data_IF_348577104106
#
_entry.id   IF_348577104106
#
_cell.length_a   1.000
_cell.length_b   1.000
_cell.length_c   1.000
_cell.angle_alpha   90.00
_cell.angle_beta   90.00
_cell.angle_gamma   90.00
#
_symmetry.space_group_name_H-M   'P 1'
#
loop_
_entity.id
_entity.type
_entity.pdbx_description
1 polymer ?
#
# COMPACT_ATOMS: atom_id res chain seq x y z
N UNK A 1 11.76 1.45 9.50
CA UNK A 1 11.71 2.58 8.46
C UNK A 1 10.76 2.90 8.34
N UNK A 2 10.44 4.09 8.15
CA UNK A 2 9.49 4.40 7.56
C UNK A 2 8.83 4.56 5.90
N UNK A 3 8.28 3.59 5.85
CA UNK A 3 8.30 3.05 4.42
C UNK A 3 6.97 3.15 3.41
N UNK A 4 7.02 4.69 3.79
CA UNK A 4 6.43 5.40 2.31
C UNK A 4 4.95 4.62 2.13
N UNK A 5 3.62 4.43 2.59
CA UNK A 5 3.22 4.19 2.06
C UNK A 5 1.67 4.37 2.91
N UNK A 6 0.61 5.06 2.22
CA UNK A 6 -0.46 4.97 3.82
C UNK A 6 -1.57 4.40 3.14
N UNK A 7 -2.31 3.96 3.62
CA UNK A 7 -3.66 3.52 3.41
C UNK A 7 -4.90 4.72 3.77
N UNK A 8 -5.79 4.38 2.81
CA UNK A 8 -6.91 5.40 2.88
C UNK A 8 -7.81 5.03 3.28
N UNK A 9 -8.46 5.15 4.51
CA UNK A 9 -9.64 4.19 4.82
C UNK A 9 -11.12 5.29 5.51
N UNK A 10 -12.22 4.65 5.14
CA UNK A 10 -13.37 5.14 5.69
C UNK A 10 -13.72 5.00 7.11
N UNK A 11 -14.82 5.54 8.02
CA UNK A 11 -14.88 5.50 9.62
C UNK A 11 -15.09 3.93 9.85
N UNK A 12 -15.34 2.85 8.55
CA UNK A 12 -15.56 1.83 9.16
C UNK A 12 -14.41 0.71 9.09
N UNK A 13 -12.62 1.36 8.92
CA UNK A 13 -11.96 0.93 8.36
C UNK A 13 -12.15 0.07 6.59
N UNK A 14 -12.98 0.01 5.48
CA UNK A 14 -12.49 0.09 4.66
C UNK A 14 -11.75 0.72 3.83
N UNK A 15 -11.04 -0.01 2.59
CA UNK A 15 -9.88 0.66 2.03
C UNK A 15 -10.14 1.22 1.20
N UNK A 16 -10.15 2.70 0.76
CA UNK A 16 -10.45 3.53 0.27
C UNK A 16 -9.46 3.54 -1.47
N UNK A 17 -8.32 3.61 -0.60
CA UNK A 17 -7.08 3.64 -1.78
C UNK A 17 -5.62 3.64 -0.60
N UNK A 18 -4.99 4.15 -1.68
CA UNK A 18 -3.29 4.39 -0.92
C UNK A 18 -2.68 5.28 -1.54
N UNK A 19 -1.83 6.09 -0.93
CA UNK A 19 -1.04 6.95 -1.25
C UNK A 19 0.31 6.45 -0.99
N UNK A 20 1.17 6.65 -2.05
CA UNK A 20 2.57 6.29 -1.69
C UNK A 20 3.85 7.41 -1.60
N UNK A 21 5.28 7.71 -1.31
CA UNK A 21 6.08 8.47 -1.36
C UNK A 21 6.28 8.58 -2.88
N UNK A 22 6.22 7.48 -3.90
CA UNK A 22 5.98 7.44 -5.42
C UNK A 22 5.10 8.74 -6.38
N UNK A 23 3.59 8.64 -5.55
CA UNK A 23 2.76 8.82 -6.17
C UNK A 23 3.25 11.01 -5.46
N UNK A 24 3.70 11.14 -4.14
CA UNK A 24 3.79 12.04 -3.47
C UNK A 24 5.21 12.92 -4.52
N UNK A 25 5.79 12.40 -4.64
CA UNK A 25 7.13 12.86 -5.19
C UNK A 25 6.89 13.10 -7.22
N UNK A 26 5.45 12.43 -7.70
CA UNK A 26 5.11 12.65 -9.30
C UNK A 26 4.26 13.76 -8.67
N UNK A 27 3.80 14.10 -7.71
CA UNK A 27 2.58 15.24 -7.75
C UNK A 27 3.51 16.12 -7.75
N UNK A 28 4.49 16.25 -6.60
CA UNK A 28 5.20 17.23 -6.49
C UNK A 28 5.99 17.93 -7.80
N UNK A 29 6.44 16.97 -8.84
CA UNK A 29 6.83 17.38 -10.23
C UNK A 29 5.99 18.35 -11.06
N UNK A 30 4.54 18.16 -10.87
CA UNK A 30 3.52 18.23 -11.55
C UNK A 30 3.24 19.78 -10.33
N UNK A 31 2.83 19.90 -9.84
CA UNK A 31 2.70 21.13 -9.12
C UNK A 31 3.03 21.16 -7.42
N UNK A 32 3.54 22.57 -7.65
CA UNK A 32 5.44 22.66 -6.05
C UNK A 32 3.84 23.15 -4.99
N UNK A 33 2.93 23.32 -5.07
CA UNK A 33 1.87 23.08 -3.60
C UNK A 33 0.61 22.43 -4.04
N UNK A 34 0.67 21.32 -3.67
CA UNK A 34 -0.48 20.42 -3.54
C UNK A 34 -1.13 19.90 -2.45
N UNK A 35 -0.83 20.88 -1.15
CA UNK A 35 -1.81 20.05 0.22
C UNK A 35 -2.97 20.72 -0.01
N UNK A 36 -3.17 21.01 -0.53
CA UNK A 36 -4.53 22.03 -0.67
C UNK A 36 -5.90 20.17 -1.41
N UNK A 37 -4.71 19.53 -2.17
CA UNK A 37 -5.76 18.80 -2.99
C UNK A 37 -6.09 17.75 -2.17
N UNK A 38 -7.31 17.03 -1.85
CA UNK A 38 -8.06 16.03 -1.75
C UNK A 38 -7.03 15.33 -1.78
N UNK A 39 -6.81 14.07 -0.90
CA UNK A 39 -6.30 12.63 -1.08
C UNK A 39 -6.88 11.98 -1.87
N UNK A 40 -8.27 12.11 -1.60
CA UNK A 40 -9.06 10.71 -2.85
C UNK A 40 -8.72 11.37 -4.47
N UNK A 41 -7.81 12.39 -4.70
CA UNK A 41 -8.04 12.90 -5.95
C UNK A 41 -6.67 12.21 -6.36
N UNK A 42 -5.68 11.98 -5.12
CA UNK A 42 -4.37 11.67 -5.46
C UNK A 42 -3.91 9.98 -5.33
N UNK A 43 -4.95 9.60 -4.10
CA UNK A 43 -4.29 8.45 -4.36
C UNK A 43 -4.90 7.35 -5.10
N UNK A 44 -4.23 6.28 -5.29
CA UNK A 44 -4.86 4.82 -6.10
C UNK A 44 -5.68 4.28 -5.67
N UNK A 45 -6.71 4.45 -6.05
CA UNK A 45 -8.09 4.23 -5.44
C UNK A 45 -8.38 2.53 -5.53
N UNK A 46 -7.67 1.69 -6.46
CA UNK A 46 -7.24 0.39 -6.90
C UNK A 46 -6.48 -0.96 -6.20
N UNK A 47 -5.65 -0.39 -5.24
CA UNK A 47 -4.11 -1.00 -4.35
C UNK A 47 -4.29 -2.53 -4.71
N UNK A 48 -3.09 -2.55 -5.11
CA UNK A 48 -3.18 -4.42 -4.68
C UNK A 48 -2.96 -4.77 -3.37
N UNK A 49 -4.07 -5.88 -2.79
CA UNK A 49 -3.89 -5.91 -1.50
C UNK A 49 -3.99 -7.71 -1.00
N UNK A 50 -3.47 -7.77 -0.12
CA UNK A 50 -3.61 -9.47 0.64
C UNK A 50 -4.52 -9.73 1.48
N UNK A 51 -5.05 -10.86 2.04
CA UNK A 51 -5.45 -11.24 2.94
C UNK A 51 -5.04 -11.58 4.37
N UNK A 52 -5.00 -11.26 5.50
CA UNK A 52 -4.80 -11.33 6.39
C UNK A 52 -4.38 -12.81 6.86
N UNK A 53 -5.24 -13.77 5.82
CA UNK A 53 -4.54 -15.55 6.19
C UNK A 53 -4.23 -15.62 5.28
N UNK A 54 -3.61 -14.92 3.97
CA UNK A 54 -3.06 -15.62 3.04
C UNK A 54 -2.05 -15.95 3.51
N UNK A 55 -1.45 -16.81 3.10
CA UNK A 55 -0.35 -17.39 2.94
C UNK A 55 1.23 -16.29 2.11
N UNK A 56 2.39 -15.88 3.00
CA UNK A 56 2.87 -14.83 2.68
C UNK A 56 3.65 -15.02 1.21
N UNK A 57 3.90 -16.26 0.63
CA UNK A 57 4.68 -16.30 -0.08
C UNK A 57 3.43 -15.64 -1.65
N UNK A 58 2.63 -15.85 -1.21
CA UNK A 58 1.35 -15.22 -2.17
C UNK A 58 1.40 -13.35 -1.92
N UNK A 59 1.34 -12.72 -0.87
CA UNK A 59 1.38 -11.41 -1.16
C UNK A 59 3.06 -11.34 -1.89
N UNK A 60 4.49 -11.95 -1.72
CA UNK A 60 5.65 -11.95 -2.29
C UNK A 60 5.36 -11.85 -3.74
N UNK A 61 4.93 -13.02 -4.21
CA UNK A 61 4.56 -13.58 -5.54
C UNK A 61 3.39 -12.26 -6.41
N UNK A 62 2.92 -11.47 -5.49
CA UNK A 62 2.47 -10.22 -6.36
C UNK A 62 3.38 -9.48 -5.91
N UNK A 63 3.62 -9.10 -5.03
CA UNK A 63 4.95 -7.98 -5.20
C UNK A 63 5.63 -7.34 -6.36
N UNK A 64 6.33 -9.15 -6.46
CA UNK A 64 7.22 -9.68 -7.57
C UNK A 64 6.27 -9.65 -9.31
N UNK A 65 5.17 -9.42 -9.08
CA UNK A 65 4.38 -9.32 -10.24
C UNK A 65 3.88 -8.22 -10.36
N UNK A 66 3.91 -7.02 -9.67
CA UNK A 66 3.41 -5.69 -9.91
C UNK A 66 4.24 -4.89 -9.80
N UNK A 67 5.36 -5.49 -9.01
CA UNK A 67 6.67 -4.37 -8.98
C UNK A 67 6.66 -3.61 -8.12
N UNK A 68 6.24 -3.97 -6.99
CA UNK A 68 5.43 -2.93 -6.00
C UNK A 68 6.24 -3.93 -4.80
N UNK A 69 6.14 -2.75 -3.22
CA UNK A 69 7.47 -3.11 -2.10
C UNK A 69 6.15 -3.16 -0.60
N UNK A 70 5.25 -3.57 -0.80
CA UNK A 70 4.52 -3.20 0.46
C UNK A 70 2.78 -3.24 -0.59
N UNK A 71 1.88 -3.41 0.37
CA UNK A 71 0.53 -3.46 0.31
C UNK A 71 -0.50 -3.98 1.56
N UNK A 72 -1.60 -3.17 1.43
CA UNK A 72 -2.53 -3.31 2.48
C UNK A 72 -2.77 -4.74 2.42
N UNK A 73 -2.94 -5.21 3.95
CA UNK A 73 -3.37 -6.62 4.51
C UNK A 73 -4.99 -6.37 4.91
N UNK A 74 -5.68 -7.14 3.99
CA UNK A 74 -7.47 -7.31 4.82
C UNK A 74 -8.19 -8.12 5.46
N UNK A 75 -8.58 -7.50 6.63
CA UNK A 75 -9.68 -9.18 7.37
C UNK A 75 -11.42 -8.66 6.81
N UNK A 76 -11.99 -9.19 5.95
CA UNK A 76 -13.65 -9.15 6.15
C UNK A 76 -13.52 -8.20 5.20
N UNK A 77 -12.53 -7.16 4.36
CA UNK A 77 -12.75 -6.48 3.64
C UNK A 77 -12.18 -4.68 4.47
N UNK A 78 -12.04 -4.89 5.94
CA UNK A 78 -11.08 -4.16 6.66
C UNK A 78 -9.88 -4.29 6.56
N UNK A 79 -9.08 -3.04 6.69
CA UNK A 79 -7.85 -2.77 7.17
C UNK A 79 -7.72 -3.77 8.35
N UNK A 80 -6.33 -3.69 8.39
CA UNK A 80 -6.09 -4.40 9.29
C UNK A 80 -4.65 -4.65 9.82
N UNK A 81 -3.95 -4.17 8.49
CA UNK A 81 -2.42 -3.47 8.71
C UNK A 81 -1.43 -3.53 7.03
N UNK A 82 -0.18 -3.53 7.13
CA UNK A 82 0.50 -3.53 5.89
C UNK A 82 1.39 -4.26 5.86
N UNK A 83 1.73 -4.99 4.70
CA UNK A 83 2.51 -6.14 4.53
C UNK A 83 4.16 -5.12 3.60
N UNK A 84 5.35 -5.06 3.98
CA UNK A 84 6.23 -4.81 3.07
C UNK A 84 7.30 -5.96 3.01
N UNK A 85 7.87 -6.20 1.35
CA UNK A 85 8.95 -7.23 1.01
C UNK A 85 9.80 -7.41 1.35
N UNK A 86 10.41 -6.00 2.28
CA UNK A 86 11.65 -6.59 3.33
C UNK A 86 11.62 -7.36 4.43
N UNK A 87 10.20 -7.38 4.97
CA UNK A 87 9.32 -7.55 6.07
C UNK A 87 9.38 -9.45 5.71
N UNK A 88 8.93 -9.88 4.33
CA UNK A 88 9.15 -11.34 4.00
C UNK A 88 10.13 -11.75 3.56
N UNK A 89 11.37 -10.96 3.41
CA UNK A 89 12.82 -11.07 3.33
C UNK A 89 13.23 -11.47 4.53
N UNK A 90 12.67 -10.76 5.59
CA UNK A 90 13.27 -11.12 7.27
C UNK A 90 13.25 -12.54 7.33
N UNK A 91 11.58 -12.84 7.19
CA UNK A 91 11.50 -14.18 7.68
C UNK A 91 11.89 -15.43 6.37
N UNK A 92 12.94 -14.90 6.12
CA UNK A 92 13.33 -16.03 4.77
C UNK A 92 11.83 -16.23 3.91
N UNK A 93 10.96 -15.73 3.29
CA UNK A 93 9.34 -16.13 2.84
C UNK A 93 10.49 -15.92 1.05
N UNK A 94 11.69 -14.64 1.08
CA UNK A 94 11.75 -14.49 -0.36
C UNK A 94 13.44 -14.43 -0.14
N UNK A 95 13.63 -15.67 -0.68
CA UNK A 95 14.61 -15.88 -0.93
C UNK A 95 15.13 -16.38 -2.60
#
# INVERSE_FOLDING_TARGET
HKRGICPVVDDEQHLLGVVTTGDLNRLLEVKKDFFDIPVSRVMNPTPKTCRADDLAVLAYQKMEKYKIIAMPVLEDGRLVGVVHLHDLMQQGIAR
#
